data_IF_470690778077
#
_entry.id   IF_470690778077
#
_cell.length_a   1.000
_cell.length_b   1.000
_cell.length_c   1.000
_cell.angle_alpha   90.00
_cell.angle_beta   90.00
_cell.angle_gamma   90.00
#
_symmetry.space_group_name_H-M   'P 1'
#
loop_
_entity.id
_entity.type
_entity.pdbx_description
1 polymer ?
#
# COMPACT_ATOMS: atom_id res chain seq x y z
N UNK A 1 10.21 3.26 6.65
CA UNK A 1 10.80 3.67 6.52
C UNK A 1 12.28 2.26 7.13
N UNK A 2 13.02 1.69 6.81
CA UNK A 2 14.04 0.40 7.67
C UNK A 2 15.47 1.67 7.29
N UNK A 3 15.53 2.09 5.81
CA UNK A 3 16.70 2.95 5.29
C UNK A 3 17.01 4.34 5.41
N UNK A 4 17.11 4.78 6.41
CA UNK A 4 16.99 6.55 6.69
C UNK A 4 17.83 7.20 6.13
N UNK A 5 18.67 6.20 5.20
CA UNK A 5 19.94 7.26 4.38
C UNK A 5 19.26 7.40 3.18
N UNK A 6 18.52 6.07 2.95
CA UNK A 6 17.83 6.05 1.18
C UNK A 6 16.71 7.27 1.41
N UNK A 7 15.83 7.34 2.85
CA UNK A 7 14.68 7.94 2.84
C UNK A 7 14.84 9.68 3.24
N UNK A 8 16.67 9.82 3.13
CA UNK A 8 16.88 10.98 3.13
C UNK A 8 17.16 11.47 1.84
N UNK A 9 17.77 10.72 0.98
CA UNK A 9 18.29 10.92 -0.56
C UNK A 9 16.77 11.21 -1.20
N UNK A 10 15.75 10.40 -0.77
CA UNK A 10 14.86 10.32 -1.54
C UNK A 10 13.64 11.53 -1.36
N UNK A 11 13.95 12.62 0.04
CA UNK A 11 13.44 13.55 0.18
C UNK A 11 14.12 14.89 -0.82
N UNK A 12 15.08 14.80 -0.78
CA UNK A 12 16.30 15.44 -1.19
C UNK A 12 16.05 15.41 -2.92
N UNK A 13 15.73 14.16 -3.60
CA UNK A 13 14.97 13.80 -4.77
C UNK A 13 13.88 14.44 -5.23
N UNK A 14 13.03 14.59 -4.10
CA UNK A 14 11.51 14.80 -4.41
C UNK A 14 11.30 16.50 -4.17
N UNK A 15 12.71 17.37 -3.52
CA UNK A 15 12.41 18.42 -3.37
C UNK A 15 13.48 19.14 -4.82
N UNK A 16 13.99 18.60 -5.34
CA UNK A 16 15.15 18.84 -6.61
C UNK A 16 13.96 18.73 -6.96
N UNK A 17 13.39 17.81 -7.74
CA UNK A 17 12.24 17.60 -8.63
C UNK A 17 10.97 18.19 -8.89
N UNK A 18 10.72 19.22 -7.92
CA UNK A 18 9.58 19.72 -7.22
C UNK A 18 8.77 18.80 -7.13
N UNK A 19 8.78 17.76 -6.52
CA UNK A 19 7.57 16.48 -6.32
C UNK A 19 6.93 17.54 -5.30
N UNK A 20 5.31 18.35 -5.21
CA UNK A 20 4.73 18.57 -4.29
C UNK A 20 3.35 17.74 -3.31
N UNK A 21 3.26 16.24 -3.58
CA UNK A 21 2.28 15.22 -3.01
C UNK A 21 3.48 14.07 -2.91
N UNK A 22 3.73 13.41 -1.87
CA UNK A 22 3.58 12.23 -1.76
C UNK A 22 2.57 11.30 -1.08
N UNK A 23 2.42 10.02 -1.03
CA UNK A 23 1.99 9.39 -0.12
C UNK A 23 3.00 8.30 0.99
N UNK A 24 2.67 9.03 2.12
CA UNK A 24 3.51 7.84 3.25
C UNK A 24 2.36 6.80 3.43
N UNK A 25 3.03 5.61 3.45
CA UNK A 25 2.89 4.20 3.68
C UNK A 25 3.63 3.80 4.73
N UNK A 26 2.85 2.64 5.65
CA UNK A 26 4.17 1.52 6.49
C UNK A 26 4.90 2.55 7.32
N UNK A 27 4.40 3.82 7.74
CA UNK A 27 5.14 4.44 8.97
C UNK A 27 4.71 4.18 10.40
N UNK A 28 5.69 3.81 11.21
CA UNK A 28 4.69 3.05 12.35
C UNK A 28 5.16 4.41 13.40
N UNK A 29 5.85 5.61 12.70
CA UNK A 29 6.84 7.20 13.13
C UNK A 29 6.60 7.81 12.23
N UNK A 30 6.38 9.03 13.06
CA UNK A 30 7.51 9.96 11.78
C UNK A 30 8.65 10.02 11.91
N UNK A 31 9.21 10.31 10.24
CA UNK A 31 10.87 10.45 10.54
C UNK A 31 11.05 12.12 10.31
N UNK A 32 12.72 12.57 10.30
CA UNK A 32 12.82 13.70 10.02
C UNK A 32 13.18 14.07 8.76
N UNK A 33 13.08 13.18 7.94
CA UNK A 33 12.86 13.75 6.14
C UNK A 33 11.64 13.87 5.94
N UNK A 34 10.68 12.84 6.10
CA UNK A 34 9.19 13.15 6.03
C UNK A 34 8.84 14.63 6.48
N UNK A 35 9.32 14.80 7.57
CA UNK A 35 8.57 16.43 8.37
C UNK A 35 9.97 17.66 7.41
N UNK A 36 11.15 17.29 7.30
CA UNK A 36 11.37 18.15 6.23
C UNK A 36 11.32 18.12 5.30
N UNK A 37 10.44 17.34 4.24
CA UNK A 37 9.71 17.39 2.72
C UNK A 37 8.27 18.47 3.10
N UNK A 38 7.57 17.74 3.98
CA UNK A 38 6.77 18.27 4.49
C UNK A 38 6.98 19.90 4.16
N UNK A 39 7.61 20.53 5.21
CA UNK A 39 7.75 21.68 5.66
C UNK A 39 8.90 22.87 5.25
N UNK A 40 9.29 21.93 4.19
CA UNK A 40 9.89 22.52 3.27
C UNK A 40 9.09 23.56 2.53
N UNK A 41 10.00 24.89 2.58
CA UNK A 41 9.33 26.20 1.42
C UNK A 41 8.16 26.62 2.37
N UNK A 42 7.43 26.52 3.74
CA UNK A 42 6.37 26.74 4.39
C UNK A 42 6.36 27.98 4.73
N UNK A 43 5.26 29.15 4.63
CA UNK A 43 5.73 30.42 4.70
C UNK A 43 4.14 31.25 4.78
N UNK A 44 4.05 32.32 5.48
CA UNK A 44 2.71 32.81 5.17
C UNK A 44 2.45 33.75 4.07
N UNK A 45 1.56 33.39 3.54
CA UNK A 45 0.80 34.20 2.30
C UNK A 45 0.17 35.69 2.41
N UNK A 46 0.42 36.61 1.53
CA UNK A 46 -0.40 37.87 1.82
C UNK A 46 -1.85 37.77 2.64
N UNK A 47 -2.64 37.25 2.29
CA UNK A 47 -3.65 37.10 3.28
C UNK A 47 -3.61 36.75 4.57
N UNK A 48 -2.37 36.37 5.35
CA UNK A 48 -2.08 36.11 6.38
C UNK A 48 -2.07 34.78 6.81
N UNK A 49 -2.76 33.49 5.59
CA UNK A 49 -2.59 32.10 5.90
C UNK A 49 -1.32 31.51 5.35
N UNK A 50 -1.19 30.55 6.20
CA UNK A 50 -0.27 29.31 6.18
C UNK A 50 0.08 29.17 4.91
N UNK A 51 1.13 29.35 3.66
CA UNK A 51 1.29 28.19 2.59
C UNK A 51 2.16 26.85 3.11
N UNK A 52 1.46 26.07 2.42
CA UNK A 52 2.65 24.36 2.86
C UNK A 52 2.97 24.10 1.28
N UNK A 53 3.66 24.05 0.62
CA UNK A 53 4.25 23.97 -0.77
C UNK A 53 4.28 22.17 -0.91
N UNK A 54 4.43 21.82 0.15
CA UNK A 54 4.32 20.39 -0.11
C UNK A 54 3.61 19.60 0.57
N UNK A 55 2.56 18.32 0.42
CA UNK A 55 1.82 17.91 0.72
C UNK A 55 2.11 16.64 1.21
N UNK A 56 1.37 16.01 2.00
CA UNK A 56 1.65 14.46 2.71
C UNK A 56 0.08 14.03 2.42
N UNK A 57 0.36 12.90 2.09
CA UNK A 57 -0.79 11.79 2.19
C UNK A 57 -0.29 10.60 3.38
N UNK A 58 -1.05 10.85 4.21
CA UNK A 58 -0.54 9.51 5.25
C UNK A 58 -1.63 8.62 5.24
N UNK A 59 -1.13 7.25 4.61
CA UNK A 59 -1.93 6.01 4.55
C UNK A 59 -1.60 5.10 5.70
N UNK A 60 -2.56 5.01 6.59
CA UNK A 60 -3.02 4.09 7.81
C UNK A 60 -3.77 2.86 7.75
N UNK A 61 -3.39 1.94 8.66
CA UNK A 61 -4.60 1.21 9.38
C UNK A 61 -5.03 1.42 10.96
N UNK A 62 -3.83 2.35 11.03
CA UNK A 62 -4.09 2.27 12.89
C UNK A 62 -3.82 3.75 13.43
N UNK A 63 -4.95 3.77 14.59
CA UNK A 63 -5.24 4.65 14.91
C UNK A 63 -4.18 6.02 15.46
N UNK A 64 -3.47 5.16 16.12
CA UNK A 64 -2.04 5.94 17.09
C UNK A 64 -0.99 6.48 15.88
N UNK A 65 -1.17 6.06 14.85
CA UNK A 65 -0.45 6.41 13.70
C UNK A 65 -1.00 7.54 12.76
N UNK A 66 -2.53 7.67 12.93
CA UNK A 66 -3.40 8.70 12.12
C UNK A 66 -3.09 9.59 12.99
N UNK A 67 -3.42 9.58 14.67
CA UNK A 67 -3.34 10.67 15.10
C UNK A 67 -2.06 11.53 15.49
N UNK A 68 -0.88 11.20 14.83
CA UNK A 68 0.46 11.73 14.16
C UNK A 68 0.67 12.49 12.93
N UNK A 69 -0.14 11.34 12.40
CA UNK A 69 0.28 12.70 11.10
C UNK A 69 -1.12 13.33 10.88
N UNK A 70 -2.24 13.37 11.97
CA UNK A 70 -3.19 14.84 12.27
C UNK A 70 -2.72 16.22 12.89
N UNK A 71 -1.55 15.25 14.12
CA UNK A 71 -0.71 16.38 14.23
C UNK A 71 0.16 17.19 13.82
N UNK A 72 0.61 18.24 14.35
CA UNK A 72 1.19 19.09 13.86
C UNK A 72 3.20 18.45 13.72
N UNK A 73 4.03 18.68 13.50
CA UNK A 73 5.65 17.82 13.48
C UNK A 73 6.19 17.89 14.71
N UNK A 74 6.58 16.67 15.21
CA UNK A 74 7.06 17.14 16.79
C UNK A 74 8.08 17.90 16.98
N UNK A 75 7.83 18.76 18.00
CA UNK A 75 9.04 19.61 18.48
C UNK A 75 10.31 19.50 18.09
N UNK A 76 10.63 18.47 18.22
CA UNK A 76 12.02 17.14 17.97
C UNK A 76 12.75 17.61 16.90
N UNK A 77 12.20 17.40 15.87
CA UNK A 77 12.48 17.54 14.31
C UNK A 77 12.29 19.32 14.34
N UNK A 78 11.50 19.93 14.44
CA UNK A 78 11.17 21.01 14.12
C UNK A 78 12.64 21.68 14.63
N UNK A 79 13.05 21.76 15.48
CA UNK A 79 14.24 21.76 16.20
C UNK A 79 15.60 21.63 15.94
N UNK A 80 15.52 20.09 15.28
CA UNK A 80 16.80 19.50 14.46
C UNK A 80 17.09 20.40 13.03
N UNK A 81 15.48 20.37 12.27
CA UNK A 81 16.18 20.97 11.34
C UNK A 81 16.26 22.37 10.83
N UNK A 82 15.95 23.06 12.08
CA UNK A 82 16.71 24.28 12.59
C UNK A 82 17.89 24.43 13.02
N UNK A 83 18.58 23.61 13.81
CA UNK A 83 19.92 23.15 14.18
C UNK A 83 20.93 23.31 12.83
N UNK A 84 20.42 22.11 11.93
CA UNK A 84 20.67 21.52 10.68
C UNK A 84 20.77 22.93 9.35
N UNK A 85 19.75 24.11 9.43
CA UNK A 85 19.81 25.33 9.00
C UNK A 85 18.94 25.07 7.54
N UNK A 86 18.02 23.90 8.19
CA UNK A 86 16.84 23.78 6.65
C UNK A 86 15.72 24.36 7.32
N UNK A 87 15.30 25.05 7.95
CA UNK A 87 13.70 25.88 8.65
C UNK A 87 15.01 26.98 9.23
N UNK A 88 13.68 27.73 8.91
CA UNK A 88 14.48 29.13 10.32
C UNK A 88 13.50 28.89 11.47
N UNK A 89 13.61 30.01 12.11
CA UNK A 89 12.87 29.43 13.29
C UNK A 89 11.28 29.85 13.05
N UNK A 90 11.28 31.32 12.13
CA UNK A 90 9.91 31.58 11.82
C UNK A 90 9.42 30.26 11.35
N UNK A 91 9.48 29.90 10.10
CA UNK A 91 9.14 28.42 9.04
C UNK A 91 8.52 27.10 10.51
N UNK A 92 9.89 26.98 11.41
CA UNK A 92 9.20 25.95 12.73
C UNK A 92 8.28 26.51 13.93
N UNK A 93 7.74 27.53 13.82
CA UNK A 93 6.42 27.90 14.54
C UNK A 93 5.57 28.16 13.41
N UNK A 94 5.84 28.11 11.80
CA UNK A 94 4.49 27.79 11.03
C UNK A 94 4.14 26.23 11.32
N UNK A 95 5.65 26.05 11.02
CA UNK A 95 5.33 24.68 10.87
C UNK A 95 4.09 23.76 11.97
N UNK A 96 4.58 23.94 13.49
CA UNK A 96 3.54 23.64 14.59
C UNK A 96 2.09 24.13 14.50
N UNK A 97 1.44 24.95 13.40
CA UNK A 97 0.31 25.54 13.22
C UNK A 97 -0.53 24.40 12.47
N UNK A 98 0.25 23.85 11.73
CA UNK A 98 -0.42 22.91 10.45
C UNK A 98 -0.06 21.32 10.86
N UNK A 99 -1.51 20.47 10.51
CA UNK A 99 -0.78 18.97 10.63
C UNK A 99 0.20 18.61 9.89
N UNK A 100 0.98 17.43 9.76
CA UNK A 100 1.65 16.53 9.13
C UNK A 100 1.06 16.41 7.91
N UNK A 101 -0.14 16.09 7.41
CA UNK A 101 -0.49 15.55 6.80
C UNK A 101 -1.82 15.81 6.71
N UNK A 102 -2.11 16.67 5.40
CA UNK A 102 -3.71 17.37 5.22
C UNK A 102 -4.67 16.39 4.81
N UNK A 103 -4.58 14.83 4.28
CA UNK A 103 -4.71 14.21 3.96
C UNK A 103 -4.63 12.50 4.41
N UNK A 104 -5.26 11.86 4.97
CA UNK A 104 -4.98 10.74 5.37
C UNK A 104 -6.06 9.83 4.94
N UNK A 105 -5.98 8.22 4.35
CA UNK A 105 -6.07 7.37 3.79
C UNK A 105 -6.57 6.17 5.00
N UNK A 106 -7.39 6.12 5.14
CA UNK A 106 -8.14 5.01 6.33
C UNK A 106 -8.09 3.32 5.47
N UNK A 107 -6.61 2.41 5.72
CA UNK A 107 -6.40 1.43 4.85
C UNK A 107 -6.95 0.40 5.60
N UNK A 108 -7.99 -0.21 5.20
CA UNK A 108 -8.61 -1.37 5.43
C UNK A 108 -7.92 -2.54 4.66
N UNK A 109 -8.69 -3.70 4.62
CA UNK A 109 -8.11 -4.85 4.10
C UNK A 109 -7.86 -4.87 2.61
N UNK A 110 -6.65 -4.76 2.35
CA UNK A 110 -5.67 -4.55 0.62
C UNK A 110 -5.09 -5.94 0.85
N UNK A 111 -4.28 -5.85 -0.50
CA UNK A 111 -3.52 -6.88 -0.74
C UNK A 111 -2.12 -6.31 -0.43
N UNK A 112 -1.09 -7.05 -0.24
CA UNK A 112 0.51 -6.90 0.45
C UNK A 112 0.19 -6.92 1.96
N UNK A 113 1.53 -5.77 2.66
CA UNK A 113 1.27 -5.64 3.47
C UNK A 113 -0.48 -4.88 4.03
N UNK A 114 -0.65 -5.64 5.52
CA UNK A 114 -2.19 -5.24 6.23
C UNK A 114 -2.74 -5.90 7.27
N UNK A 115 -3.04 -4.97 8.00
CA UNK A 115 -3.56 -5.31 9.39
C UNK A 115 -4.83 -5.93 9.14
N UNK A 116 -5.67 -6.09 7.89
CA UNK A 116 -6.54 -7.16 7.70
C UNK A 116 -7.98 -6.22 8.28
N UNK A 117 -7.79 -4.73 8.61
CA UNK A 117 -8.87 -3.70 9.10
C UNK A 117 -10.00 -4.01 7.96
N UNK A 118 -11.38 -4.34 8.96
CA UNK A 118 -12.90 -3.70 8.43
C UNK A 118 -13.07 -2.23 7.82
N UNK A 119 -12.98 -1.85 6.42
CA UNK A 119 -12.79 -0.47 6.60
C UNK A 119 -14.21 0.04 6.89
N UNK A 120 -15.41 -0.27 7.11
CA UNK A 120 -16.73 0.05 7.86
C UNK A 120 -16.29 0.47 9.13
N UNK A 121 -15.38 -0.19 9.87
CA UNK A 121 -14.98 -0.02 11.26
C UNK A 121 -13.66 0.81 11.25
N UNK A 122 -13.29 1.08 10.33
CA UNK A 122 -11.76 1.60 10.44
C UNK A 122 -12.11 3.05 9.82
N UNK A 123 -12.98 3.59 8.82
CA UNK A 123 -13.00 4.93 8.02
C UNK A 123 -13.66 5.78 9.62
N UNK A 124 -14.80 5.34 9.90
CA UNK A 124 -15.59 6.37 10.81
C UNK A 124 -14.93 6.52 12.34
N UNK A 125 -13.79 5.38 12.82
CA UNK A 125 -13.11 5.68 13.10
C UNK A 125 -11.84 6.56 13.12
N UNK A 126 -11.06 7.22 12.15
CA UNK A 126 -10.62 7.96 11.62
C UNK A 126 -11.45 9.03 11.31
N UNK A 127 -12.32 8.90 11.14
CA UNK A 127 -13.20 10.57 10.79
C UNK A 127 -13.16 11.33 12.41
N UNK A 128 -13.63 10.11 13.31
CA UNK A 128 -13.79 10.71 14.58
C UNK A 128 -12.61 11.11 14.71
N UNK A 129 -11.90 10.56 14.53
CA UNK A 129 -10.35 11.16 15.40
C UNK A 129 -9.75 12.83 14.80
N UNK A 130 -10.00 12.64 13.72
CA UNK A 130 -9.82 13.72 12.39
C UNK A 130 -10.92 14.81 13.53
N UNK A 131 -11.53 14.47 13.68
CA UNK A 131 -13.12 15.57 14.37
C UNK A 131 -12.09 15.61 15.91
N UNK A 132 -11.82 15.46 16.86
CA UNK A 132 -11.42 15.65 17.92
C UNK A 132 -10.26 16.11 17.89
N UNK A 133 -9.22 16.32 16.85
CA UNK A 133 -8.20 16.91 16.37
C UNK A 133 -8.25 18.26 16.08
N UNK A 134 -9.25 18.25 15.18
CA UNK A 134 -9.84 19.65 14.56
C UNK A 134 -10.38 20.52 15.50
N UNK A 135 -11.28 19.83 16.41
CA UNK A 135 -11.90 20.85 17.32
C UNK A 135 -10.76 21.11 18.33
N UNK A 136 -9.60 20.44 18.73
CA UNK A 136 -8.28 20.67 19.39
C UNK A 136 -7.57 21.50 18.87
N UNK A 137 -7.40 21.59 17.59
CA UNK A 137 -6.37 22.50 17.46
C UNK A 137 -7.06 23.73 16.51
N UNK A 138 -8.45 23.31 15.91
CA UNK A 138 -8.53 24.90 15.63
C UNK A 138 -7.75 24.89 13.77
N UNK A 139 -7.23 23.81 13.25
CA UNK A 139 -6.58 24.17 12.08
C UNK A 139 -7.50 24.85 11.00
N UNK A 140 -7.14 26.32 10.13
CA UNK A 140 -7.20 26.85 9.11
C UNK A 140 -8.52 25.80 7.97
N UNK A 141 -7.64 24.62 7.83
CA UNK A 141 -8.19 23.50 6.75
C UNK A 141 -8.42 22.51 7.70
N UNK A 142 -9.51 22.09 7.81
CA UNK A 142 -9.69 20.51 8.38
C UNK A 142 -9.02 19.32 7.40
N UNK A 143 -8.01 18.40 7.52
CA UNK A 143 -8.11 17.49 7.28
C UNK A 143 -9.01 16.41 6.43
N UNK A 144 -8.33 16.14 5.37
CA UNK A 144 -9.85 15.12 4.45
C UNK A 144 -9.27 13.73 4.97
N UNK A 145 -10.30 12.85 5.13
CA UNK A 145 -9.93 11.67 5.19
C UNK A 145 -10.56 10.53 4.06
N UNK A 146 -9.78 10.21 3.31
CA UNK A 146 -9.68 8.84 2.10
C UNK A 146 -9.96 7.50 3.14
N UNK A 147 -10.23 6.73 1.97
CA UNK A 147 -11.06 5.34 2.18
C UNK A 147 -10.15 4.30 0.76
N UNK A 148 -9.41 3.67 1.61
CA UNK A 148 -8.20 2.61 0.92
C UNK A 148 -8.68 1.03 0.96
N UNK A 149 -8.47 0.00 0.79
CA UNK A 149 -8.34 -1.28 0.71
C UNK A 149 -9.79 -1.62 0.06
N UNK A 150 -10.70 -2.77 0.11
CA UNK A 150 -12.08 -3.16 -0.32
C UNK A 150 -12.66 -2.30 -1.54
N UNK A 151 -11.98 -1.35 -1.72
CA UNK A 151 -13.13 -0.40 -2.79
C UNK A 151 -12.40 -0.81 -4.38
N UNK A 152 -13.45 -1.64 -4.84
CA UNK A 152 -12.67 -2.16 -6.03
C UNK A 152 -14.37 -2.34 -7.34
N UNK A 153 -15.53 -1.70 -6.40
CA UNK A 153 -16.98 -1.12 -7.51
C UNK A 153 -17.70 0.10 -6.83
N UNK A 154 -18.28 0.41 -8.05
CA UNK A 154 -19.11 1.33 -7.58
C UNK A 154 -20.18 1.51 -6.29
N UNK A 155 -20.51 0.30 -5.70
CA UNK A 155 -21.23 -0.07 -4.62
C UNK A 155 -20.28 0.01 -3.53
N UNK A 156 -18.85 -0.11 -3.05
CA UNK A 156 -17.79 0.03 -2.49
C UNK A 156 -17.61 1.29 -2.06
N UNK A 157 -17.62 2.14 -3.86
CA UNK A 157 -17.23 3.40 -3.87
C UNK A 157 -17.91 4.01 -3.31
N UNK A 158 -19.26 3.76 -3.61
CA UNK A 158 -20.35 4.86 -2.95
C UNK A 158 -20.41 4.94 -1.28
N UNK A 159 -20.69 3.05 -0.66
CA UNK A 159 -20.47 3.68 0.50
C UNK A 159 -19.72 3.68 1.23
N UNK A 160 -17.62 3.98 0.55
CA UNK A 160 -17.00 5.21 1.46
C UNK A 160 -17.32 6.48 1.59
N UNK A 161 -17.72 7.05 0.12
CA UNK A 161 -18.34 8.61 0.55
C UNK A 161 -19.33 8.60 1.59
N UNK A 162 -20.79 7.82 0.92
CA UNK A 162 -21.59 7.77 2.01
C UNK A 162 -20.82 8.10 3.87
N UNK A 163 -20.13 6.95 4.37
CA UNK A 163 -19.50 7.09 4.99
C UNK A 163 -18.72 8.22 5.50
N UNK A 164 -18.40 9.29 4.66
CA UNK A 164 -17.86 10.19 4.69
C UNK A 164 -16.13 10.43 4.28
N UNK A 165 -15.72 9.32 3.62
CA UNK A 165 -14.48 9.78 2.97
C UNK A 165 -14.58 11.00 1.52
N UNK A 166 -13.79 11.87 1.84
CA UNK A 166 -13.38 12.38 0.79
C UNK A 166 -12.71 12.44 -0.56
N UNK A 167 -12.32 11.17 -0.56
CA UNK A 167 -11.59 10.73 -1.87
C UNK A 167 -11.56 9.04 -1.71
N UNK A 168 -11.48 7.94 -2.55
CA UNK A 168 -11.14 6.51 -2.67
C UNK A 168 -9.62 6.43 -3.10
N UNK A 169 -9.14 5.54 -2.87
CA UNK A 169 -7.80 4.61 -3.35
C UNK A 169 -7.91 3.34 -3.63
N UNK A 170 -7.41 2.73 -4.57
CA UNK A 170 -7.52 1.44 -5.19
C UNK A 170 -5.86 0.91 -5.54
N UNK A 171 -6.26 -0.19 -5.25
CA UNK A 171 -4.94 -0.92 -5.50
C UNK A 171 -4.90 -2.46 -6.13
N UNK A 172 -4.97 -3.34 -5.79
CA UNK A 172 -5.53 -4.54 -6.73
C UNK A 172 -5.85 -4.40 -8.43
N UNK A 173 -6.69 -3.30 -8.06
CA UNK A 173 -7.70 -3.44 -9.06
C UNK A 173 -6.33 -2.18 -10.59
N UNK A 174 -5.95 -1.28 -10.00
CA UNK A 174 -4.80 -0.61 -10.90
C UNK A 174 -3.78 -1.60 -11.10
N UNK A 175 -3.01 -2.22 -9.84
CA UNK A 175 -2.35 -3.57 -10.47
C UNK A 175 -2.87 -4.28 -11.85
N UNK A 176 -4.39 -4.59 -11.77
CA UNK A 176 -4.34 -5.40 -13.15
C UNK A 176 -4.60 -4.45 -14.20
N UNK A 177 -4.28 -3.15 -14.31
CA UNK A 177 -4.53 -2.42 -15.63
C UNK A 177 -3.35 -2.12 -16.28
N UNK A 178 -3.30 -1.82 -17.38
CA UNK A 178 -2.09 -1.84 -18.56
C UNK A 178 -1.08 -0.49 -18.14
N UNK A 179 -1.39 -0.04 -18.02
CA UNK A 179 -0.34 1.11 -16.96
C UNK A 179 0.40 0.61 -16.04
N UNK A 180 -0.04 -0.53 -15.10
CA UNK A 180 0.71 -0.68 -13.74
C UNK A 180 2.23 -1.48 -14.02
N UNK A 181 2.56 -1.36 -15.40
CA UNK A 181 4.12 -2.10 -15.38
C UNK A 181 4.11 -3.63 -15.42
N UNK A 182 3.04 -4.49 -14.55
CA UNK A 182 2.90 -5.60 -14.53
C UNK A 182 2.77 -6.40 -16.20
N UNK A 183 3.77 -7.57 -15.81
CA UNK A 183 3.58 -7.91 -16.80
C UNK A 183 1.95 -8.98 -17.42
N UNK A 184 2.28 -9.06 -18.76
CA UNK A 184 0.71 -10.05 -19.13
C UNK A 184 0.06 -11.15 -18.67
N UNK A 185 1.07 -11.56 -18.30
CA UNK A 185 0.67 -12.73 -17.48
C UNK A 185 0.43 -12.72 -16.15
N UNK A 186 0.90 -11.60 -15.19
CA UNK A 186 0.33 -11.34 -14.43
C UNK A 186 -0.79 -10.67 -14.21
N UNK A 187 -1.38 -9.62 -14.96
CA UNK A 187 -2.45 -9.03 -15.21
C UNK A 187 -4.16 -10.46 -15.94
N UNK A 188 -3.27 -11.03 -16.15
CA UNK A 188 -4.56 -12.19 -16.61
C UNK A 188 -4.45 -12.98 -15.33
N UNK A 189 -3.73 -13.03 -14.93
CA UNK A 189 -3.67 -14.04 -13.26
C UNK A 189 -4.82 -13.48 -12.44
N UNK A 190 -4.49 -11.75 -12.32
CA UNK A 190 -5.50 -10.86 -11.64
C UNK A 190 -6.65 -11.05 -12.15
N UNK A 191 -7.26 -10.95 -13.41
CA UNK A 191 -8.16 -10.62 -14.26
C UNK A 191 -9.29 -11.88 -14.14
N UNK A 192 -8.47 -13.17 -13.59
CA UNK A 192 -9.06 -14.52 -12.91
C UNK A 192 -9.28 -14.71 -12.20
N UNK A 193 -9.17 -13.78 -10.73
CA UNK A 193 -8.95 -13.98 -9.30
C UNK A 193 -10.40 -13.87 -9.10
N UNK A 194 -10.68 -14.43 -8.16
CA UNK A 194 -12.26 -14.57 -7.46
C UNK A 194 -11.68 -13.89 -5.79
N UNK A 195 -12.44 -13.64 -4.98
CA UNK A 195 -12.43 -12.86 -4.01
C UNK A 195 -11.71 -14.07 -2.99
N UNK A 196 -12.59 -15.39 -3.15
CA UNK A 196 -11.77 -16.37 -1.47
C UNK A 196 -10.01 -16.68 -2.99
N UNK A 197 -9.27 -16.11 -3.42
CA UNK A 197 -8.91 -16.75 -4.26
C UNK A 197 -7.06 -15.80 -3.61
N UNK A 198 -7.04 -15.23 -2.41
CA UNK A 198 -6.11 -14.40 -1.89
C UNK A 198 -5.90 -15.32 -0.59
N UNK A 199 -4.72 -15.17 0.22
CA UNK A 199 -4.49 -15.55 1.47
C UNK A 199 -2.89 -14.89 2.06
N UNK A 200 -2.79 -15.09 3.67
CA UNK A 200 -1.83 -14.21 3.90
C UNK A 200 -0.58 -15.01 3.46
N UNK A 201 0.72 -14.57 3.43
CA UNK A 201 1.98 -15.45 2.85
C UNK A 201 3.43 -14.42 3.87
N UNK A 202 4.13 -15.38 4.45
CA UNK A 202 5.36 -14.54 5.18
C UNK A 202 5.74 -13.73 4.10
N UNK A 203 5.88 -12.61 4.98
CA UNK A 203 6.40 -11.26 4.10
C UNK A 203 8.02 -11.48 4.02
N UNK A 204 8.70 -10.95 3.11
CA UNK A 204 10.02 -11.12 3.07
C UNK A 204 10.83 -9.95 3.62
N UNK A 205 10.49 -8.93 4.22
CA UNK A 205 11.41 -7.89 4.91
C UNK A 205 11.27 -7.81 6.56
N UNK A 206 9.89 -8.83 7.18
CA UNK A 206 9.53 -8.83 8.60
C UNK A 206 9.69 -10.16 8.69
N UNK A 207 10.71 -11.03 7.90
CA UNK A 207 10.01 -12.56 7.66
C UNK A 207 10.67 -12.86 9.41
N UNK A 208 11.66 -12.74 10.22
CA UNK A 208 11.87 -13.29 11.18
C UNK A 208 10.59 -12.87 12.58
N UNK A 209 10.03 -11.80 11.86
CA UNK A 209 8.92 -11.19 13.27
C UNK A 209 7.77 -11.79 12.53
N UNK A 210 7.16 -12.39 11.68
CA UNK A 210 6.37 -13.46 11.36
C UNK A 210 5.38 -12.44 10.48
N UNK A 211 5.80 -11.48 10.06
CA UNK A 211 4.89 -10.38 9.58
C UNK A 211 4.13 -11.32 8.56
N UNK A 212 3.31 -11.06 7.84
CA UNK A 212 2.65 -11.49 6.63
C UNK A 212 2.02 -10.73 5.63
N UNK A 213 1.79 -10.81 4.02
CA UNK A 213 1.59 -9.99 3.00
C UNK A 213 0.24 -10.60 2.56
N UNK A 214 -0.78 -10.23 2.32
CA UNK A 214 -2.19 -10.52 1.47
C UNK A 214 -1.64 -10.88 -0.21
N UNK A 215 -1.96 -11.66 -0.54
CA UNK A 215 -1.21 -12.19 -1.85
C UNK A 215 -2.14 -13.45 -2.96
N UNK A 216 -2.36 -12.91 -3.84
CA UNK A 216 -3.18 -13.92 -4.87
C UNK A 216 -2.22 -15.62 -4.74
N UNK A 217 -3.71 -16.41 -4.53
CA UNK A 217 -2.90 -17.95 -4.37
C UNK A 217 -3.40 -18.43 -5.78
N UNK A 218 -4.61 -18.03 -6.59
CA UNK A 218 -5.27 -18.80 -7.83
C UNK A 218 -4.03 -18.70 -8.72
N UNK A 219 -3.30 -20.04 -9.57
CA UNK A 219 -2.26 -20.07 -10.53
C UNK A 219 -0.73 -19.87 -9.95
N UNK A 220 -0.63 -19.73 -8.65
CA UNK A 220 0.64 -19.66 -8.20
C UNK A 220 0.40 -20.44 -6.85
N UNK A 221 1.87 -20.83 -5.84
CA UNK A 221 2.32 -21.57 -5.28
C UNK A 221 2.62 -21.03 -4.09
N UNK A 222 2.62 -19.64 -4.03
CA UNK A 222 3.83 -18.93 -3.49
C UNK A 222 3.42 -18.82 -1.99
N UNK A 223 2.02 -18.82 -1.89
CA UNK A 223 1.77 -18.38 -0.38
C UNK A 223 1.89 -19.65 0.29
N UNK A 224 1.80 -20.77 0.12
CA UNK A 224 2.15 -21.94 0.62
C UNK A 224 3.65 -22.23 0.91
N UNK A 225 4.59 -21.36 -0.08
CA UNK A 225 5.38 -21.55 0.23
C UNK A 225 6.56 -21.13 1.02
N UNK A 226 5.84 -20.19 0.99
CA UNK A 226 6.33 -18.46 1.83
C UNK A 226 6.18 -19.19 3.09
N UNK A 227 4.68 -19.85 3.67
CA UNK A 227 4.17 -19.89 5.01
C UNK A 227 4.71 -21.42 5.67
N UNK A 228 5.37 -22.82 4.18
CA UNK A 228 6.36 -23.01 4.67
C UNK A 228 7.40 -23.06 5.07
N UNK A 229 8.09 -22.25 4.57
CA UNK A 229 9.48 -21.84 5.13
C UNK A 229 9.36 -21.10 6.29
N UNK A 230 8.30 -20.61 6.77
CA UNK A 230 8.57 -19.67 8.30
C UNK A 230 8.31 -20.73 9.30
N UNK A 231 7.55 -21.92 8.80
CA UNK A 231 6.98 -23.15 9.45
C UNK A 231 8.31 -23.31 9.82
N UNK A 232 9.50 -23.99 9.00
CA UNK A 232 10.97 -24.37 9.12
C UNK A 232 11.57 -23.14 9.78
N UNK A 233 11.43 -22.31 9.63
CA UNK A 233 12.61 -21.53 10.42
C UNK A 233 11.76 -21.25 11.83
N UNK A 234 10.48 -21.48 12.19
CA UNK A 234 9.97 -21.20 13.92
C UNK A 234 11.12 -22.88 14.16
N UNK A 235 10.78 -24.25 13.42
CA UNK A 235 10.76 -25.54 13.97
C UNK A 235 12.70 -26.00 14.01
N UNK A 236 12.47 -25.02 13.14
CA UNK A 236 15.00 -25.86 13.38
C UNK A 236 15.31 -24.53 13.54
N UNK A 237 16.91 -24.94 14.11
CA UNK A 237 17.74 -23.61 14.98
C UNK A 237 18.68 -23.31 13.63
N UNK A 238 18.38 -24.18 12.39
CA UNK A 238 19.41 -23.92 10.90
C UNK A 238 19.02 -24.48 9.76
N UNK A 239 19.20 -24.23 8.94
CA UNK A 239 18.99 -24.81 7.77
C UNK A 239 19.90 -26.07 7.53
N UNK A 240 20.85 -26.48 8.48
CA UNK A 240 21.83 -27.53 8.40
C UNK A 240 21.16 -28.30 9.55
N UNK A 241 20.35 -28.07 10.81
CA UNK A 241 18.94 -29.17 11.06
C UNK A 241 18.15 -29.13 10.47
N UNK A 242 18.03 -29.14 9.47
CA UNK A 242 16.85 -29.43 8.73
C UNK A 242 16.63 -31.14 8.08
N UNK A 243 15.89 -32.23 8.68
CA UNK A 243 15.63 -33.13 8.07
C UNK A 243 16.70 -33.03 6.35
N UNK A 244 17.40 -34.61 6.27
CA UNK A 244 17.73 -34.53 4.76
C UNK A 244 17.05 -34.38 3.26
N UNK A 245 15.84 -34.91 3.67
CA UNK A 245 14.92 -35.07 2.81
C UNK A 245 14.00 -33.58 2.36
N UNK A 246 13.76 -33.32 3.65
CA UNK A 246 13.52 -31.42 3.64
C UNK A 246 14.43 -30.42 2.56
N UNK A 247 15.25 -30.55 3.75
CA UNK A 247 16.52 -29.90 2.77
C UNK A 247 16.84 -30.11 1.44
N UNK A 248 16.80 -31.66 0.47
CA UNK A 248 17.01 -32.01 -0.63
C UNK A 248 15.78 -30.90 -1.68
N UNK A 249 14.33 -31.29 -0.78
CA UNK A 249 13.26 -30.90 -1.33
C UNK A 249 13.16 -29.30 -1.48
N UNK A 250 13.70 -28.41 -0.52
CA UNK A 250 13.68 -27.10 -0.69
C UNK A 250 14.95 -26.45 -2.11
N UNK A 251 15.79 -27.08 -2.06
CA UNK A 251 16.87 -26.43 -2.53
C UNK A 251 16.57 -27.14 -4.18
N UNK A 252 16.04 -28.18 -4.55
CA UNK A 252 15.23 -28.73 -5.62
C UNK A 252 14.02 -27.63 -5.95
N UNK A 253 13.41 -27.69 -5.31
CA UNK A 253 11.71 -26.96 -6.05
C UNK A 253 11.44 -25.78 -5.42
N UNK A 254 12.38 -25.01 -4.48
CA UNK A 254 12.11 -23.73 -4.27
C UNK A 254 13.45 -22.84 -4.81
N UNK A 255 14.45 -23.05 -4.44
CA UNK A 255 15.97 -22.73 -4.43
C UNK A 255 16.28 -22.80 -5.89
N UNK A 256 15.99 -24.02 -6.44
CA UNK A 256 17.03 -24.67 -7.84
C UNK A 256 18.36 -24.37 -7.36
N UNK A 257 18.99 -24.36 -6.63
CA UNK A 257 20.38 -24.07 -5.97
C UNK A 257 20.63 -24.25 -4.18
N UNK A 258 21.52 -25.00 -4.10
CA UNK A 258 21.98 -25.06 -2.76
C UNK A 258 21.96 -24.29 -2.11
N UNK A 259 21.82 -24.35 -0.07
CA UNK A 259 21.77 -23.39 0.13
C UNK A 259 23.31 -22.97 0.37
N UNK A 260 24.44 -23.71 0.05
CA UNK A 260 25.42 -23.18 -0.13
C UNK A 260 25.62 -22.09 -1.31
N UNK A 261 24.98 -21.46 -2.27
CA UNK A 261 25.41 -21.27 -3.18
C UNK A 261 24.30 -19.95 -3.44
N UNK A 262 22.88 -20.32 -2.47
CA UNK A 262 22.35 -18.73 -2.01
C UNK A 262 23.08 -18.31 -0.97
N UNK A 263 23.63 -19.04 -0.16
CA UNK A 263 24.24 -17.94 0.89
C UNK A 263 25.09 -17.07 0.62
N UNK A 264 26.30 -17.80 -0.39
CA UNK A 264 27.40 -17.41 -1.09
C UNK A 264 26.97 -15.91 -1.82
N UNK A 265 25.63 -15.93 -2.80
CA UNK A 265 25.39 -14.59 -3.23
C UNK A 265 24.45 -13.77 -2.31
N UNK A 266 24.14 -14.22 -1.29
CA UNK A 266 22.94 -13.39 -0.06
C UNK A 266 24.40 -12.77 0.77
N UNK A 267 25.63 -13.66 1.02
CA UNK A 267 26.79 -12.55 2.04
C UNK A 267 27.39 -11.77 1.16
N UNK A 268 27.55 -11.89 -0.01
CA UNK A 268 27.98 -10.92 -1.08
C UNK A 268 27.23 -9.64 -1.21
N UNK A 269 26.16 -9.88 -1.62
CA UNK A 269 25.33 -8.70 -1.20
C UNK A 269 24.55 -7.81 -0.06
N UNK A 270 25.14 -8.40 1.46
CA UNK A 270 24.89 -7.78 2.70
C UNK A 270 26.20 -7.24 3.00
N UNK A 271 27.18 -7.93 2.35
CA UNK A 271 28.99 -7.18 2.69
C UNK A 271 28.79 -5.55 1.85
N UNK A 272 28.39 -5.49 0.83
CA UNK A 272 28.17 -4.08 -0.02
C UNK A 272 27.50 -3.41 0.74
N UNK A 273 25.95 -3.87 1.19
CA UNK A 273 24.77 -2.75 1.89
C UNK A 273 24.66 -2.92 3.40
N UNK A 274 24.88 -3.82 3.39
CA UNK A 274 25.12 -3.70 5.40
C UNK A 274 25.94 -5.02 6.03
N UNK A 275 26.87 -4.99 6.13
CA UNK A 275 27.64 -5.57 6.57
C UNK A 275 27.64 -6.54 8.09
N UNK A 276 26.80 -5.64 8.81
CA UNK A 276 26.61 -6.33 10.30
C UNK A 276 25.74 -7.68 9.99
N UNK A 277 24.75 -7.97 8.97
CA UNK A 277 23.68 -8.83 9.13
C UNK A 277 24.79 -10.14 8.45
N UNK A 278 26.15 -9.96 7.56
CA UNK A 278 26.61 -11.36 7.15
C UNK A 278 27.44 -11.35 8.79
N UNK A 279 27.94 -10.46 8.89
CA UNK A 279 28.70 -10.45 10.84
C UNK A 279 28.11 -11.55 11.06
N UNK A 280 26.63 -11.27 11.35
CA UNK A 280 26.06 -11.52 12.51
C UNK A 280 25.32 -13.20 12.00
N UNK A 281 25.32 -13.36 10.92
CA UNK A 281 25.03 -14.50 9.92
C UNK A 281 26.03 -15.47 10.31
N UNK A 282 27.08 -15.34 10.51
CA UNK A 282 28.11 -16.16 10.71
C UNK A 282 28.11 -16.51 12.15
N UNK A 283 27.57 -15.93 13.39
CA UNK A 283 27.57 -16.42 14.52
C UNK A 283 26.34 -16.82 14.88
N UNK A 284 24.99 -16.16 14.57
CA UNK A 284 23.79 -17.07 14.42
C UNK A 284 22.91 -17.91 13.14
N UNK A 285 22.95 -19.27 13.12
CA UNK A 285 22.77 -19.76 12.14
C UNK A 285 21.31 -19.72 11.63
N UNK A 286 20.86 -18.93 12.48
CA UNK A 286 19.22 -19.32 12.69
C UNK A 286 18.78 -18.11 11.87
N UNK A 287 19.87 -16.93 12.38
CA UNK A 287 19.94 -15.49 10.96
C UNK A 287 20.17 -16.03 9.66
N UNK A 288 21.10 -16.89 9.63
CA UNK A 288 21.57 -16.93 8.17
C UNK A 288 20.90 -18.04 7.34
N UNK A 289 19.93 -18.15 8.36
CA UNK A 289 18.47 -19.35 7.66
C UNK A 289 17.34 -18.33 7.32
N UNK A 290 17.10 -17.21 7.61
CA UNK A 290 16.50 -16.69 7.57
C UNK A 290 17.02 -15.50 6.49
N UNK A 291 18.34 -15.34 6.35
CA UNK A 291 18.77 -14.42 4.77
C UNK A 291 18.34 -15.42 3.82
N UNK A 292 19.08 -16.86 4.33
CA UNK A 292 18.54 -17.22 2.80
C UNK A 292 17.07 -18.02 2.27
N UNK A 293 16.16 -17.56 3.60
CA UNK A 293 14.88 -17.86 2.99
C UNK A 293 14.15 -16.65 2.18
N UNK A 294 14.89 -15.29 3.10
CA UNK A 294 14.66 -14.01 2.42
C UNK A 294 15.06 -13.59 1.17
N UNK A 295 16.48 -14.69 0.87
CA UNK A 295 16.74 -14.30 -1.09
C UNK A 295 15.45 -14.72 -1.63
N UNK A 296 14.86 -16.40 -1.35
CA UNK A 296 13.85 -16.53 -2.09
C UNK A 296 12.55 -15.65 -1.79
N UNK A 297 12.33 -15.31 -0.77
CA UNK A 297 10.87 -14.66 -0.85
C UNK A 297 11.16 -13.14 -1.29
N UNK A 298 12.39 -12.84 -1.45
CA UNK A 298 12.69 -11.44 -2.10
C UNK A 298 12.77 -11.41 -3.35
N UNK A 299 12.91 -12.31 -3.80
CA UNK A 299 13.18 -12.91 -5.80
C UNK A 299 11.64 -12.78 -6.25
N UNK A 300 10.63 -13.94 -5.42
CA UNK A 300 9.18 -14.16 -5.57
C UNK A 300 8.21 -13.06 -6.07
N UNK A 301 9.02 -11.97 -5.49
CA UNK A 301 8.55 -10.43 -6.42
C UNK A 301 8.91 -10.01 -7.68
N UNK A 302 9.53 -10.31 -8.11
CA UNK A 302 11.18 -10.13 -9.21
C UNK A 302 10.54 -10.84 -10.16
N UNK A 303 10.29 -12.11 -10.01
CA UNK A 303 10.00 -12.95 -11.49
C UNK A 303 9.01 -12.52 -11.92
N UNK A 304 8.24 -12.38 -11.05
CA UNK A 304 6.37 -11.53 -12.20
C UNK A 304 7.42 -10.87 -13.11
N UNK A 305 7.72 -9.56 -12.52
CA UNK A 305 8.06 -8.44 -13.22
C UNK A 305 8.85 -8.81 -14.05
N UNK A 306 9.57 -9.58 -13.87
CA UNK A 306 10.84 -10.13 -15.16
C UNK A 306 9.79 -10.45 -16.24
N UNK A 307 8.90 -11.11 -16.02
CA UNK A 307 8.75 -12.07 -16.78
C UNK A 307 8.59 -13.70 -16.97
N UNK A 308 9.51 -13.67 -15.77
CA UNK A 308 10.27 -14.64 -15.73
C UNK A 308 9.12 -16.38 -15.09
N UNK A 309 8.39 -16.59 -16.82
CA UNK A 309 7.39 -17.98 -16.92
C UNK A 309 7.99 -19.81 -16.29
N UNK A 310 9.55 -19.27 -15.97
CA UNK A 310 10.18 -20.55 -15.77
C UNK A 310 9.56 -20.79 -14.09
N UNK A 311 9.58 -19.69 -13.50
CA UNK A 311 9.28 -19.34 -12.05
C UNK A 311 7.87 -18.77 -11.71
N UNK A 312 6.72 -19.15 -12.36
CA UNK A 312 4.95 -18.53 -12.34
C UNK A 312 4.82 -19.70 -11.65
N UNK A 313 5.21 -20.43 -10.68
CA UNK A 313 4.47 -21.70 -9.47
C UNK A 313 5.08 -20.65 -8.32
N UNK A 314 6.63 -20.02 -8.04
CA UNK A 314 6.57 -19.03 -7.26
C UNK A 314 6.41 -17.74 -7.05
N UNK A 315 5.35 -17.21 -7.94
CA UNK A 315 5.00 -15.67 -8.35
C UNK A 315 4.30 -15.16 -6.74
N UNK A 316 5.15 -14.10 -6.16
CA UNK A 316 4.24 -13.29 -5.25
C UNK A 316 3.51 -12.27 -5.93
N UNK A 317 1.87 -12.08 -6.13
CA UNK A 317 1.66 -11.14 -6.58
C UNK A 317 0.78 -10.41 -5.15
N UNK A 318 0.76 -9.14 -4.97
CA UNK A 318 0.36 -8.97 -4.07
C UNK A 318 -1.02 -8.55 -4.44
N UNK A 319 -2.51 -8.66 -3.70
CA UNK A 319 -3.98 -9.06 -4.14
C UNK A 319 -4.70 -9.11 -2.90
N UNK A 320 -5.27 -8.23 -2.77
CA UNK A 320 -6.55 -8.24 -1.63
C UNK A 320 -7.97 -8.84 -2.40
N UNK A 321 -8.88 -9.35 -1.57
CA UNK A 321 -10.26 -9.84 -1.80
C UNK A 321 -11.34 -8.78 -3.00
N UNK A 322 -10.55 -7.38 -2.79
CA UNK A 322 -11.59 -6.34 -3.89
C UNK A 322 -10.91 -7.12 -5.48
N UNK A 323 -10.04 -7.72 -5.77
CA UNK A 323 -10.12 -7.69 -7.27
C UNK A 323 -10.99 -8.88 -7.90
N UNK A 324 -11.87 -10.32 -6.67
CA UNK A 324 -12.28 -10.52 -7.27
C UNK A 324 -13.78 -10.02 -7.35
N UNK A 325 -13.75 -9.20 -6.28
CA UNK A 325 -14.96 -7.99 -6.24
C UNK A 325 -15.08 -7.79 -7.94
N UNK A 326 -14.42 -6.72 -7.76
CA UNK A 326 -14.19 -6.38 -9.44
C UNK A 326 -14.17 -6.69 -10.71
N UNK A 327 -13.44 -8.09 -10.67
CA UNK A 327 -13.77 -9.25 -11.71
C UNK A 327 -15.29 -9.48 -11.70
N UNK A 328 -16.04 -9.67 -10.51
CA UNK A 328 -17.51 -9.96 -10.65
C UNK A 328 -18.07 -9.08 -11.71
N UNK A 329 -17.62 -7.66 -11.00
CA UNK A 329 -18.39 -6.49 -11.56
C UNK A 329 -18.62 -6.11 -13.15
N UNK A 330 -16.97 -6.74 -13.40
CA UNK A 330 -16.31 -6.21 -15.06
C UNK A 330 -16.95 -8.04 -16.11
N UNK A 331 -17.38 -8.68 -15.45
CA UNK A 331 -17.90 -9.91 -16.10
C UNK A 331 -18.75 -9.35 -17.25
N UNK A 332 -18.70 -9.92 -18.23
CA UNK A 332 -19.83 -9.98 -19.84
C UNK A 332 -19.70 -8.33 -20.01
N UNK A 333 -19.08 -7.16 -19.78
CA UNK A 333 -18.63 -6.35 -19.87
C UNK A 333 -17.02 -6.22 -21.19
N UNK A 334 -16.74 -5.06 -21.64
CA UNK A 334 -15.43 -5.10 -22.13
C UNK A 334 -14.20 -4.96 -20.80
N UNK A 335 -14.74 -4.51 -19.90
CA UNK A 335 -13.60 -4.31 -18.52
C UNK A 335 -12.65 -6.10 -18.33
N UNK A 336 -13.96 -7.05 -18.34
CA UNK A 336 -14.00 -8.15 -18.27
C UNK A 336 -12.46 -9.01 -18.80
N UNK A 337 -11.64 -8.33 -20.25
CA UNK A 337 -10.54 -8.38 -20.77
C UNK A 337 -9.59 -7.33 -20.20
N UNK A 338 -8.60 -7.89 -19.30
CA UNK A 338 -7.08 -7.28 -18.60
C UNK A 338 -6.89 -6.02 -19.61
N UNK A 339 -6.76 -6.31 -21.14
CA UNK A 339 -6.10 -5.48 -22.12
C UNK A 339 -6.90 -4.31 -21.98
N UNK A 340 -8.19 -4.10 -22.11
CA UNK A 340 -9.14 -3.21 -21.95
C UNK A 340 -8.97 -2.66 -20.85
N UNK A 341 -8.68 -2.68 -19.40
CA UNK A 341 -8.60 -1.85 -18.55
C UNK A 341 -7.33 -1.18 -18.51
N UNK A 342 -7.43 0.23 -18.93
CA UNK A 342 -6.74 1.43 -18.42
C UNK A 342 -7.17 2.16 -17.05
N UNK A 343 -6.64 2.96 -16.69
CA UNK A 343 -6.30 3.11 -14.97
C UNK A 343 -7.80 4.42 -14.96
N UNK A 344 -8.15 5.22 -15.84
CA UNK A 344 -9.02 6.34 -15.85
C UNK A 344 -10.04 5.67 -16.34
N UNK A 345 -10.42 4.95 -17.19
CA UNK A 345 -11.52 4.51 -17.63
C UNK A 345 -12.03 3.68 -16.58
N UNK A 346 -11.22 2.67 -15.99
CA UNK A 346 -11.85 2.52 -14.61
C UNK A 346 -11.91 2.87 -13.48
N UNK A 347 -11.21 4.37 -13.17
CA UNK A 347 -11.83 5.20 -11.66
C UNK A 347 -12.79 5.82 -12.24
N UNK A 348 -12.93 5.97 -13.69
CA UNK A 348 -14.55 7.11 -13.86
C UNK A 348 -15.71 6.25 -13.42
N UNK A 349 -15.52 4.88 -14.74
CA UNK A 349 -16.31 4.32 -14.07
C UNK A 349 -16.84 3.63 -12.52
N UNK A 350 -15.96 3.76 -11.70
CA UNK A 350 -16.12 3.62 -10.39
C UNK A 350 -16.40 5.21 -9.76
N UNK A 351 -16.00 6.06 -9.93
CA UNK A 351 -16.61 7.28 -9.78
C UNK A 351 -18.67 7.60 -10.51
N UNK A 352 -18.54 7.60 -11.44
CA UNK A 352 -20.05 7.65 -12.03
C UNK A 352 -20.70 6.97 -11.64
N UNK A 353 -20.87 4.85 -11.63
CA UNK A 353 -20.88 4.80 -10.76
C UNK A 353 -21.36 4.82 -9.73
N UNK A 354 -20.75 5.14 -8.59
CA UNK A 354 -20.90 5.63 -7.02
C UNK A 354 -21.62 7.28 -7.29
N UNK A 355 -21.23 7.92 -8.12
CA UNK A 355 -22.76 9.14 -7.53
C UNK A 355 -23.97 8.71 -8.57
N UNK A 356 -24.18 7.80 -9.61
CA UNK A 356 -25.22 7.49 -9.56
C UNK A 356 -26.05 6.46 -8.30
N UNK A 357 -25.29 5.73 -7.71
CA UNK A 357 -25.79 4.72 -6.62
C UNK A 357 -26.46 5.35 -5.63
N UNK A 358 -25.46 6.78 -5.51
CA UNK A 358 -26.03 7.86 -4.28
C UNK A 358 -27.09 8.49 -4.49
N UNK A 359 -26.91 9.43 -5.66
CA UNK A 359 -28.37 10.02 -5.76
C UNK A 359 -29.65 8.83 -5.93
N UNK A 360 -29.65 7.64 -6.69
CA UNK A 360 -30.61 6.51 -6.43
C UNK A 360 -31.19 6.30 -5.45
N UNK A 361 -30.22 5.98 -4.19
CA UNK A 361 -30.54 6.00 -2.62
C UNK A 361 -31.30 6.57 -2.37
N UNK A 362 -30.67 8.22 -2.08
CA UNK A 362 -31.05 9.43 -2.04
C UNK A 362 -32.65 9.53 -2.20
N UNK A 363 -32.80 9.20 -3.68
CA UNK A 363 -34.45 8.96 -4.48
C UNK A 363 -35.34 8.41 -3.37
N UNK A 364 -35.01 6.88 -3.28
CA UNK A 364 -35.71 6.11 -2.43
C UNK A 364 -35.77 6.45 -1.48
N UNK A 365 -34.97 7.03 -0.85
CA UNK A 365 -35.14 7.57 0.80
C UNK A 365 -36.07 8.81 0.75
N UNK A 366 -36.59 9.72 -0.44
CA UNK A 366 -37.62 10.56 -0.35
C UNK A 366 -38.89 9.68 -0.88
N UNK A 367 -39.02 8.74 -0.95
CA UNK A 367 -40.38 7.45 -1.57
C UNK A 367 -40.06 7.18 -2.99
N UNK A 368 -39.44 7.81 -3.42
CA UNK A 368 -39.31 8.12 -5.44
C UNK A 368 -39.24 6.22 -5.68
N UNK A 369 -40.25 6.15 -6.34
CA UNK A 369 -40.41 4.90 -6.99
C UNK A 369 -39.21 4.73 -7.84
N UNK A 370 -38.04 3.88 -8.27
CA UNK A 370 -37.04 3.89 -8.97
C UNK A 370 -36.50 2.28 -9.38
N UNK A 371 -36.85 2.19 -10.85
CA UNK A 371 -36.59 1.26 -11.04
C UNK A 371 -34.97 0.30 -10.86
N UNK A 372 -35.13 -0.84 -10.66
CA UNK A 372 -34.40 -1.76 -9.92
C UNK A 372 -33.04 -1.49 -11.11
N UNK A 373 -33.43 -2.02 -12.26
CA UNK A 373 -32.49 -1.94 -13.47
C UNK A 373 -31.74 -0.13 -13.37
N UNK A 374 -31.60 0.66 -12.71
CA UNK A 374 -30.73 1.63 -12.29
C UNK A 374 -30.44 1.35 -11.16
N UNK A 375 -30.30 0.24 -10.07
CA UNK A 375 -29.34 0.22 -9.37
C UNK A 375 -28.03 -1.04 -10.32
N UNK A 376 -28.46 -1.31 -11.43
CA UNK A 376 -26.99 -2.12 -11.93
C UNK A 376 -25.90 -1.30 -12.95
N UNK A 377 -24.95 -1.25 -12.06
CA UNK A 377 -23.85 -0.39 -12.84
C UNK A 377 -22.84 -1.22 -13.68
N UNK A 378 -23.54 -1.34 -15.20
CA UNK A 378 -22.58 -2.14 -16.31
C UNK A 378 -21.46 -0.95 -16.47
N UNK A 379 -19.90 -1.57 -16.52
CA UNK A 379 -19.26 -0.84 -16.83
C UNK A 379 -19.38 -0.10 -18.53
N UNK A 380 -18.98 1.43 -18.87
CA UNK A 380 -19.28 2.12 -19.89
C UNK A 380 -17.57 2.31 -20.44
N UNK A 381 -17.67 2.65 -21.80
CA UNK A 381 -16.81 3.08 -22.48
C UNK A 381 -16.80 4.67 -22.11
N UNK A 382 -15.42 5.18 -22.23
CA UNK A 382 -14.45 6.51 -22.44
C UNK A 382 -15.90 7.66 -22.50
N UNK A 383 -16.43 7.26 -23.87
CA UNK A 383 -16.75 8.19 -24.75
C UNK A 383 -18.36 8.57 -24.02
N UNK A 384 -19.12 7.01 -23.66
CA UNK A 384 -20.16 7.08 -22.69
C UNK A 384 -20.36 8.12 -21.34
N UNK A 385 -18.85 7.83 -21.10
CA UNK A 385 -18.74 8.31 -19.73
C UNK A 385 -18.06 10.04 -19.83
N UNK A 386 -18.43 10.51 -20.81
CA UNK A 386 -17.92 11.82 -20.81
C UNK A 386 -18.90 12.74 -20.60
N UNK A 387 -19.82 12.43 -21.21
CA UNK A 387 -20.99 12.96 -20.23
C UNK A 387 -21.30 13.47 -19.01
N UNK A 388 -20.71 12.27 -18.16
CA UNK A 388 -20.73 12.38 -16.40
C UNK A 388 -19.81 13.72 -15.96
N UNK A 389 -18.66 14.20 -16.96
CA UNK A 389 -16.97 14.64 -16.72
C UNK A 389 -16.87 16.17 -17.31
N UNK A 390 -18.03 16.40 -18.17
CA UNK A 390 -17.74 17.38 -18.91
C UNK A 390 -19.13 18.75 -17.99
#
# INVERSE_FOLDING_TARGET
PSDPELEAALADLYLRRGVRLIEASAFIGLTLPLIRFRTAGIRRAADGSIETPNRVIGKVSRVEVAERFFSPPPEKFLKELVSLGELTPEQAQLASLVPVAGDVTAEGDSGGHTDNRPLVNLLPTILALRDRIQAERGYAATPRVGAGGGIATPEAAAAAFVMGAAYIVTGSVNQACVESGATDLVRRLLAAAEQADTAMAAAADMFEMGVKVQVLKRGTMFAMRANKLYDYYRAYPSFDALPADIRTALERDYFRASFGEIWASTREYFLKRDPSQAERAERDPRHKMALVFRWYLSRTSRWPLAGDESRKVDYQIWCGPSMGAFNEWARGSFLEAPESRDAVTVARNLLAGAAALTRLHALRCQGAAADPRLARREPKRAEELAAFFN
#
